data_IF_363277041539
#
_entry.id   IF_363277041539
#
_cell.length_a   1.000
_cell.length_b   1.000
_cell.length_c   1.000
_cell.angle_alpha   90.00
_cell.angle_beta   90.00
_cell.angle_gamma   90.00
#
_symmetry.space_group_name_H-M   'P 1'
#
loop_
_entity.id
_entity.type
_entity.pdbx_description
1 polymer ?
#
# COMPACT_ATOMS: atom_id res chain seq x y z
N UNK A 1 -10.56 -3.12 -24.28
CA UNK A 1 -9.44 -3.32 -23.31
C UNK A 1 -10.08 -3.89 -22.16
N UNK A 2 -9.00 -4.93 -21.38
CA UNK A 2 -8.99 -4.95 -20.41
C UNK A 2 -7.98 -4.18 -18.86
N UNK A 3 -8.79 -3.58 -18.15
CA UNK A 3 -7.63 -2.79 -17.43
C UNK A 3 -6.86 -3.93 -17.01
N UNK A 4 -5.13 -3.28 -16.69
CA UNK A 4 -4.55 -4.08 -15.62
C UNK A 4 -4.81 -4.27 -14.55
N UNK A 5 -4.79 -5.23 -13.60
CA UNK A 5 -4.66 -5.65 -12.65
C UNK A 5 -3.40 -4.98 -11.66
N UNK A 6 -3.70 -3.88 -10.62
CA UNK A 6 -2.15 -3.44 -10.24
C UNK A 6 -2.91 -4.01 -8.20
N UNK A 7 -2.11 -4.53 -7.78
CA UNK A 7 -1.89 -4.42 -6.31
C UNK A 7 -0.64 -3.87 -5.71
N UNK A 8 -1.09 -3.53 -4.53
CA UNK A 8 0.01 -3.22 -3.36
C UNK A 8 0.47 -3.94 -2.58
N UNK A 9 1.92 -4.50 -2.81
CA UNK A 9 2.20 -5.39 -1.76
C UNK A 9 3.26 -4.61 -0.81
N UNK A 10 1.96 -5.02 0.49
CA UNK A 10 2.30 -3.89 1.79
C UNK A 10 3.26 -4.63 2.90
N UNK A 11 3.96 -3.79 3.54
CA UNK A 11 4.24 -4.37 4.67
C UNK A 11 4.60 -3.59 5.72
N UNK A 12 3.97 -3.69 7.16
CA UNK A 12 5.10 -2.58 7.91
C UNK A 12 4.54 -3.41 9.42
N UNK A 13 5.67 -2.24 10.39
CA UNK A 13 5.80 -3.22 11.56
C UNK A 13 5.70 -2.20 12.76
N UNK A 14 5.28 -1.98 14.01
CA UNK A 14 5.27 -1.38 14.98
C UNK A 14 5.11 -0.06 14.95
N UNK A 15 4.09 0.37 13.77
CA UNK A 15 3.58 1.65 13.92
C UNK A 15 2.24 1.86 13.44
N UNK A 16 1.64 3.22 13.52
CA UNK A 16 0.54 3.35 12.49
C UNK A 16 0.57 3.80 11.43
N UNK A 17 0.02 3.90 10.34
CA UNK A 17 0.13 4.33 9.33
C UNK A 17 -1.05 4.15 8.29
N UNK A 18 -1.03 4.90 7.28
CA UNK A 18 -2.20 5.31 6.31
C UNK A 18 -1.84 5.23 4.99
N UNK A 19 -2.19 4.18 4.00
CA UNK A 19 -2.07 4.16 2.26
C UNK A 19 -3.49 5.05 2.00
N UNK A 20 -2.54 5.91 0.96
CA UNK A 20 -3.72 6.55 0.17
C UNK A 20 -3.78 6.27 -2.03
N UNK A 21 -4.49 6.07 -2.40
CA UNK A 21 -4.01 6.13 -3.90
C UNK A 21 -5.33 7.36 -4.42
N UNK A 22 -4.29 8.41 -5.43
CA UNK A 22 -5.47 9.33 -5.89
C UNK A 22 -6.33 9.78 -4.53
N UNK A 23 -5.82 10.07 -3.36
CA UNK A 23 -6.10 10.87 -2.70
C UNK A 23 -7.68 10.05 -1.30
N UNK A 24 -7.63 9.07 -2.33
CA UNK A 24 -8.95 8.09 -2.02
C UNK A 24 -7.74 7.23 -0.54
N UNK A 25 -8.41 7.02 0.36
CA UNK A 25 -7.58 6.16 2.16
C UNK A 25 -8.33 4.84 1.26
N UNK A 26 -7.37 3.84 1.46
CA UNK A 26 -7.28 2.39 1.11
C UNK A 26 -7.33 1.83 2.39
N UNK A 27 -6.26 1.87 2.98
CA UNK A 27 -6.12 1.36 4.46
C UNK A 27 -4.94 2.21 5.44
N UNK A 28 -5.87 2.05 6.82
CA UNK A 28 -5.10 2.83 7.73
C UNK A 28 -5.56 1.94 9.26
N UNK A 29 -4.34 2.15 9.67
CA UNK A 29 -4.09 1.15 10.84
C UNK A 29 -3.37 1.17 11.62
N UNK A 30 -3.15 0.59 13.00
CA UNK A 30 -2.55 1.38 14.50
C UNK A 30 -1.97 -0.03 14.94
N UNK A 31 -0.90 -1.11 14.59
CA UNK A 31 0.09 -1.79 14.76
C UNK A 31 1.18 -1.79 15.43
N UNK A 32 0.76 -2.77 16.92
CA UNK A 32 2.51 -2.67 17.61
C UNK A 32 3.52 -3.87 17.19
N UNK A 33 2.55 -4.79 16.08
CA UNK A 33 2.91 -5.81 16.11
C UNK A 33 3.47 -5.79 14.33
N UNK A 34 3.78 -6.88 13.67
CA UNK A 34 4.01 -6.72 12.31
C UNK A 34 2.65 -7.45 11.14
N UNK A 35 2.39 -6.88 9.95
CA UNK A 35 0.96 -7.14 9.11
C UNK A 35 2.15 -6.90 7.20
N UNK A 36 1.62 -8.19 6.66
CA UNK A 36 2.04 -7.88 5.46
C UNK A 36 0.71 -8.21 4.52
N UNK A 37 0.53 -7.60 3.28
CA UNK A 37 -1.15 -7.51 2.58
C UNK A 37 -0.66 -7.76 1.06
N UNK A 38 -1.22 -8.03 0.56
CA UNK A 38 -1.44 -7.32 -0.81
C UNK A 38 -3.16 -6.83 -0.95
N UNK A 39 -3.46 -5.73 -1.41
CA UNK A 39 -4.31 -4.80 -1.36
C UNK A 39 -4.73 -4.36 -3.30
N UNK A 40 -5.53 -4.77 -3.50
CA UNK A 40 -6.21 -4.42 -4.59
C UNK A 40 -6.29 -2.69 -4.82
N UNK A 41 -6.02 -2.12 -5.40
CA UNK A 41 -5.98 -0.64 -5.55
C UNK A 41 -6.63 0.35 -6.85
N UNK A 42 -7.42 -1.11 -7.94
CA UNK A 42 -7.88 -0.80 -9.00
C UNK A 42 -8.68 0.15 -8.93
N UNK A 43 -9.90 0.41 -7.85
CA UNK A 43 -10.70 0.99 -7.57
C UNK A 43 -10.66 2.37 -7.17
N UNK A 44 -9.33 2.59 -7.14
CA UNK A 44 -8.97 4.15 -6.84
C UNK A 44 -7.97 4.31 -7.99
N UNK A 45 -7.52 3.73 -9.00
CA UNK A 45 -7.55 4.34 -10.26
C UNK A 45 -8.27 4.46 -11.43
N UNK A 46 -8.58 5.68 -11.60
CA UNK A 46 -9.74 6.56 -12.60
C UNK A 46 -9.74 6.16 -13.79
N UNK A 47 -7.91 6.23 -14.83
CA UNK A 47 -8.11 6.14 -15.87
C UNK A 47 -6.22 5.88 -16.05
N UNK A 48 -6.20 5.82 -17.39
CA UNK A 48 -4.52 6.02 -17.83
C UNK A 48 -3.56 7.06 -17.64
N UNK A 49 -2.62 7.05 -17.17
CA UNK A 49 -1.93 8.39 -16.73
C UNK A 49 -1.06 8.50 -15.18
N UNK A 50 -0.31 9.31 -15.09
CA UNK A 50 0.19 9.28 -13.49
C UNK A 50 -0.81 9.09 -12.14
N UNK A 51 -0.72 8.15 -12.14
CA UNK A 51 -1.29 8.08 -10.70
C UNK A 51 -0.64 8.34 -9.30
N UNK A 52 -1.02 8.81 -8.32
CA UNK A 52 -0.82 9.14 -6.89
C UNK A 52 -0.59 8.30 -5.87
N UNK A 53 0.38 8.07 -5.20
CA UNK A 53 0.82 6.43 -3.92
C UNK A 53 1.16 7.49 -2.73
N UNK A 54 -0.03 7.14 -1.83
CA UNK A 54 0.73 8.50 -0.11
C UNK A 54 0.92 6.89 0.68
N UNK A 55 2.12 7.21 0.93
CA UNK A 55 2.33 5.85 2.40
C UNK A 55 3.13 6.99 3.34
N UNK A 56 1.98 6.88 4.41
CA UNK A 56 2.57 7.54 5.66
C UNK A 56 2.71 6.67 7.28
N UNK A 57 3.93 6.56 7.72
CA UNK A 57 3.71 6.42 8.94
C UNK A 57 3.79 6.96 10.05
N UNK A 58 3.22 6.73 11.18
CA UNK A 58 3.76 7.33 12.55
C UNK A 58 3.81 6.61 13.76
N UNK A 59 3.75 7.72 14.97
CA UNK A 59 3.76 6.60 15.82
C UNK A 59 2.76 5.82 16.09
N UNK A 60 2.31 4.46 17.16
CA UNK A 60 1.20 4.83 17.72
C UNK A 60 0.57 5.38 18.25
N UNK A 61 -0.77 4.97 18.86
CA UNK A 61 -1.50 6.08 18.92
C UNK A 61 -1.37 6.61 20.15
N UNK A 62 -1.10 5.67 21.10
CA UNK A 62 -0.76 6.04 22.24
C UNK A 62 1.07 6.43 22.87
N UNK A 63 1.94 6.87 21.35
CA UNK A 63 3.39 6.81 21.82
C UNK A 63 3.32 8.42 20.99
N UNK A 64 3.97 9.10 21.35
CA UNK A 64 4.58 10.27 20.85
C UNK A 64 5.97 10.07 20.07
N UNK A 65 6.88 8.88 20.14
CA UNK A 65 8.10 8.29 19.32
C UNK A 65 7.83 7.78 18.07
N UNK A 66 8.40 7.44 17.05
CA UNK A 66 7.98 6.39 15.97
C UNK A 66 8.55 5.15 17.10
N UNK A 67 9.07 4.06 17.10
CA UNK A 67 9.34 2.79 17.09
C UNK A 67 10.92 2.63 16.69
N UNK A 68 12.09 2.99 17.06
CA UNK A 68 13.40 2.53 16.17
C UNK A 68 13.40 1.75 15.38
N UNK A 69 12.43 0.41 15.80
CA UNK A 69 12.51 -0.57 14.69
C UNK A 69 11.51 -0.79 13.44
N UNK A 70 10.83 0.70 13.66
CA UNK A 70 9.20 0.38 12.90
C UNK A 70 9.79 0.67 11.63
N UNK A 71 8.98 0.13 10.35
CA UNK A 71 9.34 0.13 9.24
C UNK A 71 7.81 0.23 7.82
N UNK A 72 8.10 0.54 7.10
CA UNK A 72 6.76 0.31 6.34
C UNK A 72 7.58 -0.21 4.81
N UNK A 73 7.15 -0.60 4.18
CA UNK A 73 7.95 -1.21 2.81
C UNK A 73 6.36 -1.64 1.79
N UNK A 74 6.78 -1.28 0.72
CA UNK A 74 5.23 -1.31 -0.51
C UNK A 74 6.11 -1.20 -1.73
N UNK A 75 5.54 -2.14 -2.61
CA UNK A 75 5.70 -1.85 -4.17
C UNK A 75 4.19 -1.84 -4.66
N UNK A 76 4.23 -1.58 -6.01
CA UNK A 76 2.90 -2.19 -6.95
C UNK A 76 3.68 -3.67 -7.66
N UNK A 77 2.48 -4.25 -7.50
CA UNK A 77 2.75 -5.47 -8.75
C UNK A 77 1.43 -5.05 -9.98
N UNK A 78 1.81 -5.22 -11.25
CA UNK A 78 0.83 -5.01 -12.68
C UNK A 78 1.07 -6.64 -12.82
N UNK A 79 -0.30 -7.23 -12.75
CA UNK A 79 -0.72 -8.33 -13.15
C UNK A 79 -1.24 -8.35 -14.53
N UNK A 80 -0.77 -9.02 -15.43
CA UNK A 80 -1.19 -9.69 -16.81
C UNK A 80 -1.95 -10.57 -16.47
N UNK A 81 -3.40 -10.98 -15.95
CA UNK A 81 -4.40 -11.85 -15.83
C UNK A 81 -4.42 -12.39 -16.99
N UNK A 82 -3.89 -11.99 -18.61
CA UNK A 82 -3.51 -12.89 -19.54
C UNK A 82 -3.41 -14.23 -19.82
N UNK A 83 -1.88 -14.36 -19.17
CA UNK A 83 -0.45 -15.42 -19.07
C UNK A 83 -0.26 -15.38 -17.71
N UNK A 84 -0.91 -15.39 -16.42
CA UNK A 84 -0.52 -15.30 -15.03
C UNK A 84 0.62 -14.84 -14.78
N UNK A 85 1.30 -14.15 -15.42
CA UNK A 85 2.55 -13.19 -15.10
C UNK A 85 2.82 -12.36 -14.27
N UNK A 86 3.53 -12.07 -13.79
CA UNK A 86 3.73 -11.02 -12.68
C UNK A 86 4.91 -10.07 -12.92
N UNK A 87 4.51 -8.50 -13.22
CA UNK A 87 5.73 -7.40 -13.74
C UNK A 87 5.79 -6.67 -12.37
N UNK A 88 7.07 -6.21 -11.37
CA UNK A 88 7.02 -5.31 -10.71
C UNK A 88 7.39 -3.92 -11.51
N UNK A 89 6.33 -3.03 -10.82
CA UNK A 89 6.70 -1.65 -11.74
C UNK A 89 7.19 -0.67 -10.63
#
# INVERSE_FOLDING_TARGET
MKQPYYQLDFSASSCKFQIKVNDIEILSMNLDGQTATDIPINAAVFGSGLQKIEVKGYPLDDKKILNPEAYIRYKIVEQNVENGQFMFV
#
